data_IF_013610313532
#
_entry.id   IF_013610313532
#
_cell.length_a   1.000
_cell.length_b   1.000
_cell.length_c   1.000
_cell.angle_alpha   90.00
_cell.angle_beta   90.00
_cell.angle_gamma   90.00
#
_symmetry.space_group_name_H-M   'P 1'
#
loop_
_entity.id
_entity.type
_entity.pdbx_description
1 polymer ?
#
# COMPACT_ATOMS: atom_id res chain seq x y z
N UNK A 1 19.59 -23.32 7.67
CA UNK A 1 19.58 -24.33 6.81
C UNK A 1 18.62 -23.89 5.62
N UNK A 2 19.28 -23.85 4.53
CA UNK A 2 18.25 -23.59 3.01
C UNK A 2 17.21 -23.90 2.99
N UNK A 3 15.73 -23.40 3.27
CA UNK A 3 14.59 -23.88 2.76
C UNK A 3 14.14 -24.19 1.17
N UNK A 4 14.32 -25.64 1.33
CA UNK A 4 14.56 -25.75 -0.48
C UNK A 4 12.79 -25.14 -1.25
N UNK A 5 12.03 -25.20 -0.56
CA UNK A 5 10.73 -24.37 -0.66
C UNK A 5 10.76 -22.95 -1.54
N UNK A 6 11.83 -21.99 -0.46
CA UNK A 6 12.58 -20.35 -0.95
C UNK A 6 13.14 -20.35 -2.30
N UNK A 7 14.12 -21.50 -2.09
CA UNK A 7 15.19 -21.96 -3.89
C UNK A 7 14.21 -22.10 -4.77
N UNK A 8 13.32 -22.82 -5.03
CA UNK A 8 12.13 -22.98 -5.74
C UNK A 8 11.34 -21.69 -5.96
N UNK A 9 10.96 -21.33 -5.01
CA UNK A 9 10.53 -20.03 -5.31
C UNK A 9 11.12 -18.61 -6.02
N UNK A 10 12.11 -18.68 -5.59
CA UNK A 10 13.46 -17.57 -6.54
C UNK A 10 13.68 -18.04 -7.64
N UNK A 11 14.02 -19.74 -7.93
CA UNK A 11 13.51 -20.41 -9.60
C UNK A 11 12.72 -19.44 -10.22
N UNK A 12 11.38 -19.78 -9.61
CA UNK A 12 10.34 -19.26 -10.17
C UNK A 12 10.59 -18.02 -10.90
N UNK A 13 10.85 -17.13 -9.90
CA UNK A 13 10.18 -15.70 -10.23
C UNK A 13 11.63 -15.23 -10.89
N UNK A 14 12.34 -16.19 -11.12
CA UNK A 14 13.85 -15.21 -11.71
C UNK A 14 13.85 -16.10 -12.72
N UNK A 15 13.16 -17.14 -13.42
CA UNK A 15 13.32 -17.51 -14.80
C UNK A 15 13.01 -16.70 -16.11
N UNK A 16 13.95 -16.26 -16.90
CA UNK A 16 14.09 -15.69 -17.87
C UNK A 16 12.78 -16.23 -19.35
N UNK A 17 11.83 -14.83 -19.46
CA UNK A 17 10.72 -15.01 -20.19
C UNK A 17 9.66 -14.75 -20.27
N UNK A 18 9.57 -12.93 -19.74
CA UNK A 18 8.21 -12.17 -19.87
C UNK A 18 9.26 -10.82 -19.92
N UNK A 19 9.16 -10.40 -20.87
CA UNK A 19 9.27 -8.22 -21.30
C UNK A 19 8.80 -7.81 -19.44
N UNK A 20 9.39 -6.90 -18.92
CA UNK A 20 9.54 -5.82 -18.29
C UNK A 20 8.18 -6.31 -17.18
N UNK A 21 8.56 -7.16 -16.33
CA UNK A 21 7.47 -7.87 -15.07
C UNK A 21 8.72 -7.64 -13.81
N UNK A 22 8.76 -6.51 -13.36
CA UNK A 22 9.70 -6.80 -11.87
C UNK A 22 9.60 -8.11 -11.36
N UNK A 23 10.73 -8.48 -10.53
CA UNK A 23 10.82 -9.38 -9.82
C UNK A 23 8.78 -9.26 -8.66
N UNK A 24 8.80 -8.62 -8.05
CA UNK A 24 8.10 -8.11 -6.82
C UNK A 24 6.71 -8.74 -7.17
N UNK A 25 6.54 -8.16 -8.81
CA UNK A 25 5.12 -8.43 -9.68
C UNK A 25 4.85 -10.09 -9.76
N UNK A 26 5.79 -11.05 -10.00
CA UNK A 26 6.15 -12.10 -10.49
C UNK A 26 5.66 -12.74 -9.18
N UNK A 27 6.90 -12.35 -7.90
CA UNK A 27 5.99 -13.24 -6.66
C UNK A 27 4.89 -13.12 -6.44
N UNK A 28 4.32 -11.86 -6.28
CA UNK A 28 2.56 -11.43 -6.11
C UNK A 28 1.99 -12.49 -6.80
N UNK A 29 1.94 -12.89 -8.05
CA UNK A 29 1.53 -13.75 -8.83
C UNK A 29 1.94 -14.98 -8.50
N UNK A 30 2.88 -15.63 -8.46
CA UNK A 30 3.64 -16.86 -7.48
C UNK A 30 2.43 -17.36 -6.55
N UNK A 31 2.33 -16.04 -6.11
CA UNK A 31 1.22 -16.57 -4.66
C UNK A 31 0.15 -17.44 -4.91
N UNK A 32 -0.46 -16.43 -5.80
CA UNK A 32 -1.99 -16.55 -5.94
C UNK A 32 -2.10 -17.99 -6.77
N UNK A 33 -0.59 -18.79 -7.56
CA UNK A 33 -1.04 -19.66 -7.86
C UNK A 33 -0.51 -21.05 -7.19
N UNK A 34 0.21 -20.56 -5.55
CA UNK A 34 0.95 -21.52 -4.72
C UNK A 34 -0.18 -21.72 -3.51
N UNK A 35 -1.12 -20.89 -3.22
CA UNK A 35 -1.77 -20.57 -2.33
C UNK A 35 -3.36 -20.07 -2.66
N UNK A 36 -4.52 -20.57 -1.65
CA UNK A 36 -5.97 -20.19 -2.04
C UNK A 36 -6.29 -19.03 -1.61
N UNK A 37 -5.72 -17.61 -2.15
CA UNK A 37 -5.41 -16.72 -1.96
C UNK A 37 -6.24 -15.50 -3.23
N UNK A 38 -6.88 -14.56 -3.19
CA UNK A 38 -7.50 -13.84 -4.58
C UNK A 38 -6.85 -12.75 -4.54
N UNK A 39 -5.82 -12.00 -3.86
CA UNK A 39 -5.02 -11.10 -4.01
C UNK A 39 -3.57 -10.83 -3.32
N UNK A 40 -2.28 -10.41 -3.63
CA UNK A 40 -1.27 -10.41 -2.70
C UNK A 40 -0.23 -8.68 -2.80
N UNK A 41 -0.07 -8.53 -2.30
CA UNK A 41 0.69 -7.48 -1.89
C UNK A 41 1.94 -7.06 -1.54
N UNK A 42 3.24 -7.02 -2.11
CA UNK A 42 4.45 -6.44 -1.65
C UNK A 42 5.02 -4.89 -1.29
N UNK A 43 5.07 -4.50 0.33
CA UNK A 43 5.55 -3.22 0.61
C UNK A 43 6.90 -3.02 1.11
N UNK A 44 7.62 -1.77 1.09
CA UNK A 44 8.87 -1.67 1.88
C UNK A 44 8.12 -0.84 3.14
N UNK A 45 9.15 -1.36 3.75
CA UNK A 45 8.96 0.15 5.19
C UNK A 45 9.95 1.19 5.15
N UNK A 46 9.27 2.08 5.10
CA UNK A 46 10.48 2.84 5.58
C UNK A 46 10.71 3.34 7.10
N UNK A 47 12.53 3.50 7.12
CA UNK A 47 12.83 3.83 8.27
C UNK A 47 11.59 4.45 10.08
N UNK A 48 11.70 5.46 8.86
CA UNK A 48 11.01 6.73 9.41
C UNK A 48 9.78 6.48 10.39
N UNK A 49 8.82 5.99 10.10
CA UNK A 49 7.28 5.38 10.76
C UNK A 49 6.87 4.13 9.93
N UNK A 50 5.33 4.60 9.98
CA UNK A 50 4.06 3.92 9.03
C UNK A 50 4.57 3.90 7.63
N UNK A 51 5.30 4.80 7.08
CA UNK A 51 5.19 5.06 5.84
C UNK A 51 5.88 4.53 4.81
N UNK A 52 5.56 3.76 3.80
CA UNK A 52 5.84 2.21 3.37
C UNK A 52 5.70 2.10 1.81
N UNK A 53 5.92 2.20 0.74
CA UNK A 53 5.99 1.45 -0.56
C UNK A 53 5.48 0.64 -1.33
N UNK A 54 4.57 0.38 -2.17
CA UNK A 54 3.47 -0.47 -2.51
C UNK A 54 4.82 -0.97 -3.71
N UNK A 55 5.52 -1.95 -3.80
CA UNK A 55 6.42 -2.70 -4.70
C UNK A 55 5.41 -3.48 -6.15
N UNK A 56 4.89 -4.07 -5.51
CA UNK A 56 4.09 -5.19 -6.54
C UNK A 56 2.31 -4.95 -5.76
N UNK A 57 1.75 -5.31 -6.12
CA UNK A 57 0.05 -6.02 -6.36
C UNK A 57 -0.42 -6.73 -7.13
N UNK A 58 -1.17 -7.92 -6.83
CA UNK A 58 -1.58 -8.47 -8.10
C UNK A 58 -2.55 -7.78 -8.91
N UNK A 59 -3.41 -6.92 -8.44
CA UNK A 59 -4.64 -6.33 -8.84
C UNK A 59 -4.80 -5.03 -8.41
N UNK A 60 -5.39 -3.85 -8.81
CA UNK A 60 -6.03 -2.68 -8.59
C UNK A 60 -6.08 -2.59 -6.76
N UNK A 61 -7.63 -3.45 -6.55
CA UNK A 61 -7.57 -3.53 -4.87
C UNK A 61 -6.77 -4.03 -4.53
N UNK A 62 -5.63 -4.89 -4.22
CA UNK A 62 -4.78 -5.37 -3.98
C UNK A 62 -4.01 -4.06 -3.28
N UNK A 63 -3.83 -3.14 -4.55
CA UNK A 63 -3.10 -2.12 -4.47
C UNK A 63 -3.66 -0.62 -3.39
N UNK A 64 -4.73 -0.57 -3.67
CA UNK A 64 -5.95 0.31 -3.22
C UNK A 64 -5.33 -0.17 -1.53
N UNK A 65 -6.08 -1.66 -1.20
CA UNK A 65 -5.86 -1.79 0.43
C UNK A 65 -4.03 -1.65 0.87
N UNK A 66 -3.08 -1.98 0.36
CA UNK A 66 -1.75 -1.76 0.52
C UNK A 66 -1.66 -0.40 1.00
N UNK A 67 -2.06 0.80 0.04
CA UNK A 67 -1.98 2.24 -0.22
C UNK A 67 -2.69 2.48 0.96
N UNK A 68 -3.64 1.52 1.50
CA UNK A 68 -5.16 2.35 2.36
C UNK A 68 -3.92 1.96 4.13
N UNK A 69 -3.60 0.91 4.03
CA UNK A 69 -2.86 0.56 5.28
C UNK A 69 -2.32 1.59 5.98
N UNK A 70 -1.50 2.24 4.91
CA UNK A 70 -0.40 3.05 5.21
C UNK A 70 -0.66 4.56 5.48
N UNK A 71 -2.10 4.65 4.44
CA UNK A 71 -3.10 5.87 4.59
C UNK A 71 -3.22 6.41 6.01
N UNK A 72 -4.04 4.96 6.52
CA UNK A 72 -4.84 5.11 7.97
C UNK A 72 -3.48 4.97 9.20
N UNK A 73 -2.54 4.08 8.57
CA UNK A 73 -1.51 3.78 9.53
C UNK A 73 -2.15 2.70 10.55
N UNK A 74 -3.38 2.36 9.96
CA UNK A 74 -3.82 0.89 10.58
C UNK A 74 -4.67 0.15 9.49
N UNK A 75 -3.92 -1.34 9.77
CA UNK A 75 -3.93 -2.67 9.41
C UNK A 75 -3.00 -3.90 9.72
N UNK A 76 -3.14 -4.91 8.97
CA UNK A 76 -2.29 -5.96 9.07
C UNK A 76 -0.73 -5.58 8.64
N UNK A 77 -0.92 -5.01 7.73
CA UNK A 77 0.77 -4.69 7.56
C UNK A 77 1.33 -3.83 8.06
N UNK A 78 0.66 -2.52 8.60
CA UNK A 78 1.21 -1.79 9.62
C UNK A 78 1.12 -2.54 10.44
N UNK A 79 0.75 -3.27 11.65
CA UNK A 79 0.80 -4.40 12.39
C UNK A 79 1.78 -5.37 12.48
N UNK A 80 1.87 -5.92 11.64
CA UNK A 80 3.10 -6.79 11.32
C UNK A 80 4.59 -6.58 11.00
N UNK A 81 4.33 -4.95 10.58
CA UNK A 81 5.70 -4.24 10.34
C UNK A 81 6.39 -4.08 11.64
N UNK A 82 5.15 -3.64 12.60
CA UNK A 82 5.80 -2.67 14.04
C UNK A 82 6.12 -3.84 14.88
N UNK A 83 5.17 -4.80 14.90
CA UNK A 83 5.86 -6.36 15.92
C UNK A 83 6.57 -7.44 15.41
N UNK A 84 6.89 -7.29 14.15
CA UNK A 84 7.88 -7.78 13.33
C UNK A 84 7.16 -9.82 13.76
N UNK A 85 5.92 -9.35 13.50
CA UNK A 85 5.23 -10.77 13.40
C UNK A 85 4.27 -11.20 12.66
N UNK A 86 3.59 -12.15 12.28
CA UNK A 86 2.80 -12.46 10.92
C UNK A 86 1.39 -12.05 11.86
N UNK A 87 0.54 -11.45 11.30
CA UNK A 87 -0.58 -11.13 11.29
C UNK A 87 -1.78 -11.93 10.73
N UNK A 88 -2.52 -12.91 11.35
CA UNK A 88 -3.06 -13.78 10.32
C UNK A 88 -5.02 -13.49 10.88
N UNK A 89 -5.87 -13.14 10.00
CA UNK A 89 -7.21 -12.89 9.67
C UNK A 89 -7.75 -13.79 8.98
N UNK A 90 -8.36 -14.96 9.58
CA UNK A 90 -8.87 -15.69 8.76
C UNK A 90 -10.50 -15.45 8.64
N UNK A 91 -11.16 -14.02 9.07
CA UNK A 91 -12.18 -13.99 9.25
C UNK A 91 -12.44 -12.60 9.82
N UNK A 92 -12.47 -11.58 8.73
CA UNK A 92 -12.73 -10.27 9.77
C UNK A 92 -14.19 -9.87 9.66
N UNK A 93 -15.13 -10.08 9.04
CA UNK A 93 -16.77 -10.28 9.62
C UNK A 93 -17.03 -11.07 10.67
N UNK A 94 -16.15 -11.65 11.68
CA UNK A 94 -16.76 -12.08 12.72
C UNK A 94 -17.18 -11.56 13.70
N UNK A 95 -17.76 -11.31 14.58
CA UNK A 95 -18.19 -10.64 15.59
C UNK A 95 -16.91 -10.48 16.88
N UNK A 96 -16.50 -9.35 17.20
CA UNK A 96 -15.18 -9.09 17.67
C UNK A 96 -14.11 -9.35 17.04
N UNK A 97 -14.02 -9.44 15.36
CA UNK A 97 -12.83 -9.68 14.55
C UNK A 97 -12.50 -7.95 14.61
N UNK A 98 -11.48 -8.26 13.44
CA UNK A 98 -10.52 -6.81 13.33
C UNK A 98 -11.37 -5.58 13.10
N UNK A 99 -12.66 -5.97 11.94
CA UNK A 99 -13.43 -5.38 11.57
C UNK A 99 -13.86 -4.21 12.06
N UNK A 100 -14.40 -4.32 13.84
CA UNK A 100 -14.69 -3.57 14.73
C UNK A 100 -14.03 -2.84 15.51
N UNK A 101 -13.07 -3.39 16.35
CA UNK A 101 -12.25 -2.58 17.28
C UNK A 101 -10.87 -2.86 16.99
N UNK A 102 -10.19 -3.23 16.26
CA UNK A 102 -8.40 -3.47 16.04
C UNK A 102 -7.84 -2.43 14.80
N UNK A 103 -8.96 -2.35 13.59
CA UNK A 103 -8.40 -1.32 12.71
C UNK A 103 -9.67 -0.88 12.39
N UNK A 104 -10.42 0.21 13.05
CA UNK A 104 -11.75 0.08 12.85
C UNK A 104 -11.86 1.11 11.30
N UNK A 105 -10.62 1.81 11.03
CA UNK A 105 -11.19 2.40 9.84
C UNK A 105 -10.61 1.45 8.60
N UNK A 106 -9.73 0.80 8.56
CA UNK A 106 -9.19 -0.28 7.56
C UNK A 106 -10.39 -1.45 7.35
N UNK A 107 -10.76 -1.72 8.98
CA UNK A 107 -11.96 -3.17 8.65
C UNK A 107 -13.09 -2.80 8.24
N UNK A 108 -13.28 -1.16 8.22
CA UNK A 108 -14.60 -1.17 7.37
C UNK A 108 -14.32 -1.25 6.08
N UNK A 109 -13.45 -0.34 5.36
CA UNK A 109 -13.11 -0.26 4.10
C UNK A 109 -12.60 -1.48 3.30
N UNK A 110 -12.29 -2.60 4.32
CA UNK A 110 -11.43 -4.01 3.24
C UNK A 110 -12.66 -4.94 3.52
N UNK A 111 -13.75 -5.01 4.34
CA UNK A 111 -14.68 -5.40 4.18
C UNK A 111 -15.71 -5.08 2.96
N UNK A 112 -15.67 -3.38 2.74
CA UNK A 112 -16.25 -2.60 1.67
C UNK A 112 -15.53 -3.16 0.39
N UNK A 113 -14.79 -3.59 0.40
CA UNK A 113 -13.84 -4.40 -0.88
C UNK A 113 -14.14 -5.69 -0.89
N UNK A 114 -14.66 -6.15 -0.50
CA UNK A 114 -14.76 -8.20 -0.39
C UNK A 114 -13.96 -8.72 0.18
N UNK A 115 -12.84 -8.42 1.01
CA UNK A 115 -11.92 -9.25 1.51
C UNK A 115 -12.65 -9.69 2.85
N UNK A 116 -12.16 -10.90 3.19
CA UNK A 116 -12.91 -11.67 4.44
C UNK A 116 -11.97 -12.22 5.02
N UNK A 117 -10.58 -12.43 4.35
CA UNK A 117 -9.48 -13.16 5.25
C UNK A 117 -8.13 -12.39 5.01
N UNK A 118 -7.78 -11.48 5.73
CA UNK A 118 -5.87 -10.85 5.50
C UNK A 118 -4.79 -11.84 6.31
N UNK A 119 -3.59 -11.92 5.47
CA UNK A 119 -2.31 -12.51 6.31
C UNK A 119 -1.27 -11.75 6.00
N UNK A 120 -0.82 -11.06 7.29
CA UNK A 120 0.49 -10.09 6.60
C UNK A 120 1.61 -11.00 7.43
N UNK A 121 2.86 -11.08 6.50
CA UNK A 121 3.85 -11.38 7.04
C UNK A 121 5.20 -10.51 6.90
N UNK A 122 5.92 -10.39 8.11
CA UNK A 122 6.79 -9.37 8.04
C UNK A 122 8.22 -10.15 7.30
N UNK A 123 8.39 -8.85 6.38
CA UNK A 123 10.17 -9.43 5.70
C UNK A 123 11.31 -8.79 6.22
N UNK A 124 12.36 -9.71 7.15
CA UNK A 124 12.65 -9.31 8.06
C UNK A 124 14.29 -10.23 7.86
N UNK A 125 15.73 -9.43 8.21
CA UNK A 125 16.83 -9.82 8.25
C UNK A 125 16.88 -9.64 9.64
N UNK A 126 17.13 -10.64 10.53
CA UNK A 126 17.62 -10.37 12.24
C UNK A 126 16.23 -9.59 12.62
N UNK A 127 17.10 -8.44 13.15
CA UNK A 127 16.14 -7.21 13.76
C UNK A 127 15.87 -6.26 12.74
N UNK A 128 16.42 -6.64 11.64
CA UNK A 128 15.58 -5.37 10.51
C UNK A 128 14.78 -5.78 9.94
N UNK A 129 13.72 -4.62 9.71
CA UNK A 129 12.56 -4.92 9.03
C UNK A 129 12.47 -4.17 7.86
N UNK A 130 12.81 -5.01 6.51
CA UNK A 130 12.68 -4.31 5.13
C UNK A 130 11.09 -3.90 4.30
N UNK A 131 10.57 -4.92 5.05
CA UNK A 131 9.31 -5.04 4.17
C UNK A 131 7.84 -5.54 4.83
N UNK A 132 6.87 -6.04 4.12
CA UNK A 132 5.69 -7.19 4.46
C UNK A 132 4.99 -7.75 3.18
N UNK A 133 4.90 -8.49 3.24
CA UNK A 133 4.04 -9.43 2.13
C UNK A 133 2.72 -9.57 2.81
N UNK A 134 1.61 -9.55 1.99
CA UNK A 134 0.27 -9.57 2.20
C UNK A 134 -0.43 -10.17 1.42
N UNK A 135 -1.28 -10.90 1.79
CA UNK A 135 -2.28 -11.93 1.15
C UNK A 135 -3.40 -11.57 1.63
N UNK A 136 -4.99 -11.78 0.41
CA UNK A 136 -6.00 -11.24 1.06
C UNK A 136 -7.05 -12.59 0.08
N UNK A 137 -7.97 -13.05 0.96
CA UNK A 137 -8.89 -13.28 0.56
C UNK A 137 -10.54 -13.12 0.19
N UNK A 138 -11.21 -13.22 -0.55
CA UNK A 138 -12.69 -12.66 -0.44
C UNK A 138 -13.43 -13.68 0.13
N UNK A 139 -13.05 -15.16 0.48
CA UNK A 139 -13.88 -16.08 1.54
C UNK A 139 -13.21 -15.72 2.77
N UNK A 140 -13.72 -16.41 4.00
CA UNK A 140 -13.18 -16.84 4.93
C UNK A 140 -12.35 -18.05 5.35
N UNK A 141 -11.83 -18.37 5.90
CA UNK A 141 -10.74 -19.41 6.17
C UNK A 141 -9.80 -19.39 6.77
N UNK A 142 -9.13 -19.94 7.99
CA UNK A 142 -7.51 -20.11 8.16
C UNK A 142 -6.55 -20.53 6.87
N UNK A 143 -5.47 -20.17 7.11
CA UNK A 143 -4.51 -20.75 6.50
C UNK A 143 -3.78 -22.45 7.01
N UNK A 144 -4.11 -23.27 6.38
CA UNK A 144 -3.98 -24.76 6.88
C UNK A 144 -2.37 -25.11 6.80
N UNK A 145 -1.85 -25.92 7.59
CA UNK A 145 -0.51 -25.62 7.71
C UNK A 145 0.28 -26.18 6.35
N UNK A 146 0.21 -26.51 5.64
CA UNK A 146 0.67 -26.43 4.49
C UNK A 146 0.61 -25.11 3.46
N UNK A 147 -0.23 -24.25 3.78
CA UNK A 147 -1.04 -22.92 2.94
C UNK A 147 0.25 -21.91 3.80
N UNK A 148 0.43 -21.99 5.48
CA UNK A 148 0.99 -21.15 6.08
C UNK A 148 2.23 -21.61 6.09
N UNK A 149 2.77 -22.85 5.71
CA UNK A 149 4.40 -22.73 5.64
C UNK A 149 5.10 -22.16 4.06
N UNK A 150 4.08 -22.51 3.18
CA UNK A 150 4.34 -21.98 2.05
C UNK A 150 3.86 -20.27 2.12
N UNK A 151 3.25 -19.29 2.81
CA UNK A 151 2.94 -18.35 3.05
C UNK A 151 4.10 -17.50 3.53
N UNK A 152 4.68 -18.25 4.57
CA UNK A 152 6.25 -18.46 5.14
C UNK A 152 7.71 -18.25 4.02
N UNK A 153 7.43 -19.64 3.16
CA UNK A 153 8.18 -19.18 2.56
C UNK A 153 8.44 -18.08 1.29
N UNK A 154 7.11 -17.76 0.95
CA UNK A 154 7.06 -17.02 -0.07
C UNK A 154 7.29 -15.36 0.75
N UNK A 155 7.37 -15.49 1.86
CA UNK A 155 7.78 -14.31 2.96
C UNK A 155 9.79 -14.22 2.81
N UNK A 156 10.37 -15.24 3.23
CA UNK A 156 11.41 -15.32 3.03
C UNK A 156 11.97 -15.20 1.50
N UNK A 157 11.54 -15.31 0.67
CA UNK A 157 11.68 -15.37 -0.79
C UNK A 157 11.37 -13.73 -1.26
N UNK A 158 10.79 -12.89 -0.61
CA UNK A 158 10.60 -11.53 -1.28
C UNK A 158 11.21 -10.73 -0.15
N UNK A 159 11.88 -11.58 0.97
CA UNK A 159 12.79 -10.79 1.74
C UNK A 159 14.14 -10.91 0.83
N UNK A 160 14.55 -11.86 0.33
CA UNK A 160 15.78 -12.20 -0.48
C UNK A 160 15.75 -11.45 -1.65
N UNK A 161 14.77 -11.48 -2.25
CA UNK A 161 14.24 -10.34 -3.54
C UNK A 161 14.18 -8.56 -3.10
N UNK A 162 14.16 -8.75 -2.16
CA UNK A 162 13.64 -6.84 -1.40
C UNK A 162 15.38 -6.70 -1.47
N UNK A 163 16.27 -7.32 -0.45
CA UNK A 163 17.47 -7.30 -0.52
C UNK A 163 18.91 -7.28 -1.66
N UNK A 164 18.12 -8.44 -2.40
CA UNK A 164 18.69 -7.98 -4.11
C UNK A 164 18.67 -6.64 -4.62
N UNK A 165 17.14 -6.20 -4.69
CA UNK A 165 16.79 -4.85 -5.23
C UNK A 165 17.60 -3.92 -4.56
N UNK A 166 17.98 -4.60 -3.22
CA UNK A 166 18.58 -2.95 -2.46
C UNK A 166 20.17 -2.83 -2.87
N UNK A 167 20.65 -3.85 -3.76
CA UNK A 167 21.84 -3.97 -3.80
C UNK A 167 22.11 -2.89 -4.86
N UNK A 168 23.07 -1.94 -4.61
CA UNK A 168 23.77 -0.67 -5.55
C UNK A 168 24.54 -1.05 -6.97
N UNK A 169 25.26 -2.03 -6.25
CA UNK A 169 26.89 -2.95 -6.86
C UNK A 169 26.30 -4.01 -8.00
N UNK A 170 25.29 -4.46 -7.74
CA UNK A 170 24.94 -5.33 -9.05
C UNK A 170 24.02 -5.14 -10.10
N UNK A 171 23.50 -4.15 -10.10
CA UNK A 171 22.28 -3.75 -11.20
C UNK A 171 22.54 -2.00 -11.59
N UNK A 172 23.19 -1.83 -12.67
CA UNK A 172 23.14 -0.56 -13.73
C UNK A 172 22.05 -0.65 -14.45
N UNK A 173 21.04 -1.26 -14.37
CA UNK A 173 19.89 -1.71 -15.24
C UNK A 173 18.61 -2.22 -14.84
N UNK A 174 18.21 -2.27 -12.95
CA UNK A 174 17.16 -2.31 -13.12
C UNK A 174 16.47 -1.61 -12.26
N UNK A 175 17.04 0.04 -12.57
CA UNK A 175 16.47 1.29 -11.75
C UNK A 175 15.20 1.30 -11.82
N UNK A 176 14.46 1.04 -13.00
CA UNK A 176 12.60 1.44 -13.22
C UNK A 176 12.10 0.77 -12.19
N UNK A 177 12.37 -0.23 -11.95
CA UNK A 177 11.13 -0.69 -10.80
C UNK A 177 11.54 -0.38 -8.94
N UNK A 178 12.51 0.25 -8.78
CA UNK A 178 12.34 1.23 -7.67
C UNK A 178 12.73 2.35 -7.66
N UNK A 179 12.83 2.89 -8.84
CA UNK A 179 12.66 4.70 -8.88
C UNK A 179 11.21 4.94 -8.79
N UNK A 180 10.47 4.11 -9.44
CA UNK A 180 9.54 4.37 -9.74
C UNK A 180 8.72 4.39 -8.67
N UNK A 181 8.73 3.42 -7.19
CA UNK A 181 8.30 3.85 -6.16
C UNK A 181 9.05 4.97 -5.88
N UNK A 182 10.28 5.25 -5.63
CA UNK A 182 10.84 6.55 -5.06
C UNK A 182 10.64 7.39 -5.20
N UNK A 183 10.25 7.87 -6.78
CA UNK A 183 9.81 8.70 -7.57
C UNK A 183 8.25 9.34 -6.75
N UNK A 184 7.93 8.11 -6.73
CA UNK A 184 6.50 8.44 -6.55
C UNK A 184 6.33 8.68 -4.66
N UNK A 185 7.21 8.45 -4.15
CA UNK A 185 7.17 9.33 -3.17
C UNK A 185 7.52 9.99 -2.92
N UNK A 186 8.76 10.54 -4.00
CA UNK A 186 9.34 12.50 -3.70
C UNK A 186 8.37 13.50 -4.53
N UNK A 187 7.08 12.69 -4.82
CA UNK A 187 6.00 13.36 -5.52
C UNK A 187 4.94 13.20 -4.30
N UNK A 188 4.48 12.69 -3.55
CA UNK A 188 3.66 12.45 -2.91
C UNK A 188 4.31 13.51 -1.41
N UNK A 189 5.82 13.33 -1.30
CA UNK A 189 5.92 13.79 -0.04
C UNK A 189 6.20 15.64 -0.71
N UNK A 190 6.78 16.26 -1.88
CA UNK A 190 5.84 17.15 -2.53
C UNK A 190 4.60 17.71 -2.89
N UNK A 191 3.82 16.70 -3.19
CA UNK A 191 2.22 16.99 -3.08
C UNK A 191 2.01 17.49 -1.74
N UNK A 192 2.20 16.80 -0.97
CA UNK A 192 1.57 16.91 0.54
C UNK A 192 2.53 18.06 1.11
N UNK A 193 3.59 18.69 0.88
CA UNK A 193 3.89 19.71 0.96
C UNK A 193 3.49 21.30 0.59
N UNK A 194 3.25 20.82 -1.04
CA UNK A 194 2.40 21.82 -1.57
C UNK A 194 0.68 22.13 -0.67
N UNK A 195 0.34 21.24 -0.03
CA UNK A 195 -0.69 20.79 0.83
C UNK A 195 -0.88 21.31 1.77
N UNK A 196 0.15 21.14 2.52
CA UNK A 196 0.58 22.11 3.45
C UNK A 196 0.11 23.51 3.98
N UNK A 197 0.81 23.93 2.37
CA UNK A 197 0.81 25.34 2.11
C UNK A 197 -0.73 25.66 2.03
N UNK A 198 -1.09 25.21 1.17
CA UNK A 198 -2.42 25.37 0.69
C UNK A 198 -3.71 25.82 1.58
N UNK A 199 -3.44 24.66 2.24
CA UNK A 199 -4.76 24.78 3.55
C UNK A 199 -3.99 24.92 5.05
N UNK A 200 -2.64 25.82 4.94
CA UNK A 200 -2.28 26.15 6.68
C UNK A 200 -2.17 25.13 7.70
N UNK A 201 -2.54 23.94 7.02
CA UNK A 201 -2.05 22.57 8.43
C UNK A 201 -0.60 22.14 8.18
N UNK A 202 -0.84 20.65 9.26
CA UNK A 202 -0.04 19.95 9.58
C UNK A 202 0.58 19.33 8.54
N UNK A 203 1.99 18.95 8.45
CA UNK A 203 2.41 17.30 6.99
C UNK A 203 1.62 16.71 7.25
N UNK A 204 1.42 16.00 8.47
CA UNK A 204 0.49 15.05 9.02
C UNK A 204 -1.00 15.35 8.66
N UNK A 205 -1.94 16.17 8.13
CA UNK A 205 -2.94 16.45 8.26
C UNK A 205 -3.60 16.90 6.39
N UNK A 206 -2.24 17.39 6.18
CA UNK A 206 -2.05 17.40 4.60
C UNK A 206 -1.77 15.95 3.83
N UNK A 207 -1.54 14.89 4.64
CA UNK A 207 -1.13 13.92 4.14
C UNK A 207 -2.29 13.11 4.27
N UNK A 208 -2.96 13.39 5.08
CA UNK A 208 -4.39 12.81 5.48
C UNK A 208 -5.48 13.51 4.65
N UNK A 209 -4.95 14.39 4.44
CA UNK A 209 -6.27 15.20 2.80
C UNK A 209 -5.97 14.15 1.61
N UNK A 210 -4.60 14.49 1.57
CA UNK A 210 -3.96 13.90 0.34
C UNK A 210 -4.54 12.47 -0.27
N UNK A 211 -4.32 11.50 0.86
CA UNK A 211 -5.36 10.15 1.21
C UNK A 211 -6.72 10.49 0.95
N UNK A 212 -7.42 11.07 1.94
CA UNK A 212 -8.60 11.02 1.19
C UNK A 212 -9.20 11.51 0.55
N UNK A 213 -8.58 12.42 -0.25
CA UNK A 213 -9.40 12.75 -1.75
C UNK A 213 -8.60 11.54 -2.55
N UNK A 214 -7.50 11.20 -2.47
CA UNK A 214 -7.74 9.72 -3.55
C UNK A 214 -8.57 8.47 -3.14
N UNK A 215 -9.09 8.50 -1.54
CA UNK A 215 -9.96 7.94 -1.69
C UNK A 215 -11.68 7.66 -1.52
N UNK A 216 -11.59 8.87 -1.43
CA UNK A 216 -12.84 9.84 -2.28
C UNK A 216 -13.34 9.75 -4.07
N UNK A 217 -12.02 9.64 -4.68
CA UNK A 217 -12.26 9.54 -5.96
C UNK A 217 -11.77 8.13 -6.85
N UNK A 218 -11.74 7.04 -5.71
CA UNK A 218 -10.98 6.54 -6.17
C UNK A 218 -9.76 5.87 -7.06
N UNK A 219 -8.81 6.79 -6.39
CA UNK A 219 -7.87 7.01 -7.51
C UNK A 219 -6.72 6.66 -6.36
N UNK A 220 -5.46 6.41 -7.40
CA UNK A 220 -3.76 5.77 -6.03
C UNK A 220 -3.46 7.21 -5.35
N UNK A 221 -3.03 7.56 -4.27
CA UNK A 221 -2.33 8.06 -3.50
C UNK A 221 -0.84 9.04 -4.73
N UNK A 222 -0.60 8.02 -5.29
CA UNK A 222 0.69 8.43 -6.29
C UNK A 222 -0.08 9.30 -6.97
N UNK A 223 -1.23 9.06 -8.28
CA UNK A 223 -1.48 9.57 -8.92
C UNK A 223 -2.53 10.71 -8.53
N UNK A 224 -3.25 11.51 -7.68
CA UNK A 224 -3.23 12.26 -7.26
C UNK A 224 -2.21 13.21 -6.64
N UNK A 225 -1.51 12.62 -6.13
CA UNK A 225 -0.06 13.40 -5.62
C UNK A 225 0.51 14.34 -6.84
N UNK A 226 0.27 13.61 -7.98
CA UNK A 226 0.96 13.59 -9.44
C UNK A 226 0.26 14.97 -9.86
N UNK A 227 -1.28 14.85 -9.73
CA UNK A 227 -1.87 15.79 -10.31
C UNK A 227 -2.05 17.31 -9.43
N UNK A 228 -1.28 17.31 -7.94
CA UNK A 228 -1.62 18.17 -7.05
C UNK A 228 0.10 19.08 -7.74
N UNK A 229 0.81 17.74 -7.84
CA UNK A 229 2.16 18.51 -8.30
C UNK A 229 2.36 19.58 -9.44
N UNK A 230 1.30 18.72 -10.45
CA UNK A 230 0.88 19.46 -11.73
C UNK A 230 -0.13 20.56 -11.82
N UNK A 231 -0.41 20.61 -10.40
CA UNK A 231 -1.39 21.84 -10.66
C UNK A 231 -2.66 21.66 -11.06
N UNK A 232 -3.18 20.13 -11.81
CA UNK A 232 -4.58 19.89 -11.98
C UNK A 232 -5.20 19.66 -10.74
N UNK A 233 -5.19 19.31 -9.39
CA UNK A 233 -5.90 19.58 -8.37
C UNK A 233 -5.26 20.65 -7.36
N UNK A 234 -6.10 21.35 -6.91
CA UNK A 234 -6.02 22.15 -6.10
C UNK A 234 -6.84 22.22 -4.81
N UNK A 235 -6.34 22.06 -3.04
CA UNK A 235 -7.15 21.81 -2.21
C UNK A 235 -7.65 23.21 -1.54
N UNK A 236 -7.04 24.21 -2.14
CA UNK A 236 -7.69 25.24 -2.04
C UNK A 236 -9.68 26.02 -2.02
N UNK A 237 -9.88 24.91 -3.40
CA UNK A 237 -11.18 25.39 -3.40
C UNK A 237 -12.16 25.02 -2.82
N UNK A 238 -12.69 25.69 -1.51
CA UNK A 238 -13.93 25.14 -1.27
C UNK A 238 -14.72 25.36 -1.76
N UNK A 239 -15.82 24.11 -1.65
CA UNK A 239 -16.71 23.65 -2.22
C UNK A 239 -17.53 25.03 -3.09
N UNK A 240 -17.87 24.70 -4.68
CA UNK A 240 -18.79 25.78 -5.08
C UNK A 240 -20.31 25.27 -4.48
N UNK A 241 -20.31 26.62 -3.78
CA UNK A 241 -21.66 26.91 -3.27
C UNK A 241 -22.50 27.86 -2.92
N UNK A 242 -23.40 28.62 -4.01
CA UNK A 242 -24.12 29.55 -4.25
C UNK A 242 -23.86 30.83 -3.92
N UNK A 243 -23.18 31.58 -4.90
CA UNK A 243 -23.14 33.04 -4.47
C UNK A 243 -24.77 33.81 -4.36
N UNK A 244 -25.06 34.08 -3.15
CA UNK A 244 -26.41 35.23 -3.25
C UNK A 244 -26.04 36.63 -3.93
N UNK A 245 -26.99 36.68 -5.16
CA UNK A 245 -26.80 37.99 -5.76
C UNK A 245 -27.56 38.80 -4.77
N UNK A 246 -26.48 39.82 -3.79
CA UNK A 246 -27.05 41.20 -2.87
C UNK A 246 -25.89 42.23 -3.63
N UNK A 247 -27.37 43.15 -4.24
CA UNK A 247 -27.17 44.67 -3.74
C UNK A 247 -26.32 45.34 -4.84
N UNK A 248 -27.18 46.52 -5.76
CA UNK A 248 -26.56 47.65 -5.57
C UNK A 248 -27.36 48.96 -5.86
N UNK A 249 -27.69 49.64 -5.07
CA UNK A 249 -28.61 50.64 -4.96
C UNK A 249 -27.78 51.75 -5.46
N UNK A 250 -28.38 52.28 -7.04
CA UNK A 250 -28.17 53.31 -7.64
C UNK A 250 -28.22 54.61 -6.47
N UNK A 251 -27.15 55.22 -5.94
CA UNK A 251 -27.73 57.03 -5.38
C UNK A 251 -26.97 57.78 -6.58
N UNK A 252 -27.87 58.40 -7.34
CA UNK A 252 -27.86 59.73 -7.84
C UNK A 252 -28.28 61.11 -7.23
N UNK A 253 -27.08 62.13 -7.36
CA UNK A 253 -27.46 63.04 -6.85
C UNK A 253 -26.38 63.96 -8.02
N UNK A 254 -27.26 65.39 -8.21
CA UNK A 254 -26.83 66.42 -7.24
C UNK A 254 -28.79 66.81 -7.76
#
# INVERSE_FOLDING_TARGET
MRNPRVAEILSVITAPGGEEDALPARLCAECLSALSVSGAGVALMTADGPSGVVLAATDDRARQLEELQFALGEGPCVEASGSGRPVLRPDLGAVGSAGSGRWPRFGAAVLDAGVRAIFAFPLRVGAIRVGVLDLYRDTPGPLDSTELADALAFADAATVMVLHLQDPDEHGGVNAALTGPIDSQAVVHQATGMITIQLGVSLAEALLRLRAHAYATGRTVSAVAADVVDRRVSFDDSESGTTEPGTTTGRDRP
#
